data_IF_541645711779
#
_entry.id   IF_541645711779
#
_cell.length_a   1.000
_cell.length_b   1.000
_cell.length_c   1.000
_cell.angle_alpha   90.00
_cell.angle_beta   90.00
_cell.angle_gamma   90.00
#
_symmetry.space_group_name_H-M   'P 1'
#
loop_
_entity.id
_entity.type
_entity.pdbx_description
1 polymer ?
#
# COMPACT_ATOMS: atom_id res chain seq x y z
N UNK A 1 72.33 19.81 -23.96
CA UNK A 1 71.12 18.99 -25.34
C UNK A 1 71.45 17.15 -24.54
N UNK A 2 70.21 16.96 -24.73
CA UNK A 2 69.94 15.38 -23.90
C UNK A 2 68.53 15.83 -23.59
N UNK A 3 67.53 15.48 -23.75
CA UNK A 3 67.35 13.75 -23.58
C UNK A 3 65.72 13.76 -24.20
N UNK A 4 64.90 12.60 -24.27
CA UNK A 4 64.10 11.70 -24.51
C UNK A 4 63.17 11.84 -26.18
N UNK A 5 62.81 10.90 -26.88
CA UNK A 5 62.54 9.55 -26.72
C UNK A 5 60.77 9.54 -26.81
N UNK A 6 60.05 9.06 -27.81
CA UNK A 6 59.05 9.39 -27.82
C UNK A 6 57.55 8.25 -27.32
N UNK A 7 56.93 8.31 -27.00
CA UNK A 7 55.45 7.49 -27.05
C UNK A 7 54.49 8.50 -27.15
N UNK A 8 53.91 8.11 -28.63
CA UNK A 8 52.73 8.62 -28.93
C UNK A 8 51.45 8.12 -28.58
N UNK A 9 51.05 7.99 -27.69
CA UNK A 9 49.94 7.16 -26.96
C UNK A 9 48.26 7.90 -27.61
N UNK A 10 48.32 6.90 -28.69
CA UNK A 10 46.84 6.89 -29.07
C UNK A 10 45.76 6.48 -28.31
N UNK A 11 44.77 7.43 -27.70
CA UNK A 11 43.53 6.76 -26.89
C UNK A 11 42.46 6.89 -27.87
N UNK A 12 41.75 5.50 -28.51
CA UNK A 12 40.72 5.78 -28.73
C UNK A 12 39.43 5.12 -27.85
N UNK A 13 38.07 5.49 -28.12
CA UNK A 13 37.39 5.10 -27.05
C UNK A 13 36.76 6.09 -26.22
N UNK A 14 35.75 7.16 -26.72
CA UNK A 14 34.97 8.10 -25.38
C UNK A 14 33.76 6.62 -25.16
N UNK A 15 33.83 6.86 -24.03
CA UNK A 15 32.29 6.19 -23.47
C UNK A 15 31.91 7.31 -22.23
N UNK A 16 31.06 8.02 -22.84
CA UNK A 16 30.09 8.93 -22.04
C UNK A 16 28.75 7.99 -21.79
N UNK A 17 29.42 7.39 -20.58
CA UNK A 17 28.22 6.79 -19.92
C UNK A 17 27.93 7.80 -18.92
N UNK A 18 26.49 8.65 -19.01
CA UNK A 18 25.13 9.11 -18.39
C UNK A 18 25.09 8.38 -16.82
N UNK A 19 24.68 9.04 -15.35
CA UNK A 19 24.72 8.12 -14.49
C UNK A 19 23.10 7.46 -14.77
N UNK A 20 23.19 6.62 -14.70
CA UNK A 20 21.65 5.84 -14.47
C UNK A 20 21.05 6.41 -13.34
N UNK A 21 19.59 6.91 -13.55
CA UNK A 21 18.98 7.49 -11.89
C UNK A 21 19.40 6.46 -11.07
N UNK A 22 19.50 6.11 -10.16
CA UNK A 22 19.58 4.89 -8.99
C UNK A 22 17.98 5.85 -8.62
N UNK A 23 16.66 4.60 -9.16
CA UNK A 23 15.81 4.36 -7.96
C UNK A 23 15.78 3.93 -6.92
N UNK A 24 16.46 4.83 -6.14
CA UNK A 24 16.26 4.24 -4.57
C UNK A 24 14.97 3.74 -4.67
N UNK A 25 14.72 2.29 -4.68
CA UNK A 25 13.33 2.05 -4.65
C UNK A 25 13.32 2.10 -2.88
N UNK A 26 12.37 3.20 -2.06
CA UNK A 26 12.20 3.14 -1.09
C UNK A 26 11.41 1.94 -0.46
N UNK A 27 12.43 1.13 0.52
CA UNK A 27 11.77 0.19 0.97
C UNK A 27 10.31 -0.07 1.38
N UNK A 28 9.29 -0.60 0.30
CA UNK A 28 7.89 -0.40 0.55
C UNK A 28 7.83 -1.31 1.67
N UNK A 29 7.45 -0.61 2.69
CA UNK A 29 7.64 -1.80 3.65
C UNK A 29 6.21 -3.06 3.40
N UNK A 30 6.67 -4.27 3.00
CA UNK A 30 5.51 -5.01 3.67
C UNK A 30 4.84 -5.64 4.16
N UNK A 31 4.09 -4.61 4.58
CA UNK A 31 2.72 -4.90 5.18
C UNK A 31 1.50 -5.95 4.54
N UNK A 32 2.01 -7.02 5.69
CA UNK A 32 1.24 -8.18 5.48
C UNK A 32 -0.44 -7.82 5.66
N UNK A 33 -1.03 -8.59 4.98
CA UNK A 33 -2.92 -8.24 4.86
C UNK A 33 -3.45 -8.65 6.00
N UNK A 34 -4.42 -7.86 6.21
CA UNK A 34 -4.97 -7.83 7.67
C UNK A 34 -5.81 -8.57 7.87
N UNK A 35 -5.71 -9.38 9.26
CA UNK A 35 -6.45 -10.94 9.22
C UNK A 35 -7.93 -10.45 8.79
N UNK A 36 -8.85 -11.40 8.97
CA UNK A 36 -10.20 -11.27 8.66
C UNK A 36 -10.87 -11.15 10.15
N UNK A 37 -11.76 -9.96 10.47
CA UNK A 37 -12.25 -10.13 12.21
C UNK A 37 -13.52 -10.72 11.73
N UNK A 38 -13.55 -11.34 12.44
CA UNK A 38 -14.91 -12.37 12.50
C UNK A 38 -15.90 -11.83 14.10
N UNK A 39 -15.65 -10.65 14.63
CA UNK A 39 -16.74 -9.64 15.74
C UNK A 39 -16.61 -11.03 17.06
N UNK A 40 -16.62 -10.90 18.02
CA UNK A 40 -16.80 -11.40 19.41
C UNK A 40 -15.76 -11.86 20.57
N UNK A 41 -16.28 -12.60 21.74
CA UNK A 41 -15.40 -12.84 22.73
C UNK A 41 -14.23 -13.50 22.43
N UNK A 42 -13.19 -13.56 22.41
CA UNK A 42 -11.97 -14.34 21.97
C UNK A 42 -11.07 -13.53 20.82
N UNK A 43 -11.33 -12.51 20.07
CA UNK A 43 -10.48 -11.47 19.04
C UNK A 43 -9.40 -11.59 19.67
N UNK A 44 -8.31 -11.25 19.88
CA UNK A 44 -7.24 -10.50 20.18
C UNK A 44 -7.07 -9.33 19.95
N UNK A 45 -7.73 -8.49 19.04
CA UNK A 45 -7.99 -7.00 18.60
C UNK A 45 -9.32 -6.90 18.67
N UNK A 46 -9.72 -5.68 19.26
CA UNK A 46 -10.76 -5.00 18.92
C UNK A 46 -11.46 -4.57 17.49
N UNK A 47 -12.54 -4.06 17.22
CA UNK A 47 -12.69 -3.66 15.85
C UNK A 47 -12.42 -2.89 15.80
N UNK A 48 -11.81 -1.38 16.35
CA UNK A 48 -11.12 -0.38 16.41
C UNK A 48 -9.87 -0.63 15.96
N UNK A 49 -9.25 -1.76 16.61
CA UNK A 49 -7.81 -2.18 16.75
C UNK A 49 -7.50 -2.06 15.25
N UNK A 50 -8.65 -3.26 15.03
CA UNK A 50 -8.79 -3.71 12.97
C UNK A 50 -8.73 -2.59 12.17
N UNK A 51 -9.65 -1.73 12.16
CA UNK A 51 -9.67 -1.17 11.42
C UNK A 51 -8.45 0.23 11.37
N UNK A 52 -7.59 0.31 12.34
CA UNK A 52 -6.42 0.93 12.19
C UNK A 52 -5.41 0.15 11.70
N UNK A 53 -5.45 -1.12 11.38
CA UNK A 53 -4.53 -2.15 10.92
C UNK A 53 -5.04 -1.48 9.65
N UNK A 54 -6.29 -1.58 9.10
CA UNK A 54 -6.52 -1.63 7.90
C UNK A 54 -5.89 -0.18 6.69
N UNK A 55 -6.28 0.69 7.88
CA UNK A 55 -5.98 2.02 7.29
C UNK A 55 -4.51 2.24 7.09
N UNK A 56 -4.11 1.64 8.04
CA UNK A 56 -2.44 1.77 7.07
C UNK A 56 -1.84 0.84 6.42
N UNK A 57 -2.77 -0.63 6.32
CA UNK A 57 -2.83 -1.22 4.87
C UNK A 57 -3.10 -0.89 3.67
N UNK A 58 -3.59 0.11 3.87
CA UNK A 58 -4.32 0.93 2.63
C UNK A 58 -3.48 2.19 2.32
N UNK A 59 -2.69 2.60 3.14
CA UNK A 59 -1.53 3.82 3.04
C UNK A 59 -0.65 3.19 1.98
N UNK A 60 0.14 1.65 2.30
CA UNK A 60 1.30 1.06 2.06
C UNK A 60 0.73 0.64 0.73
N UNK A 61 -0.49 0.01 0.83
CA UNK A 61 -1.18 0.08 -1.06
C UNK A 61 -1.42 0.93 -1.69
N UNK A 62 -1.65 1.68 -1.25
CA UNK A 62 -1.80 3.03 -2.05
C UNK A 62 -3.01 2.95 -2.76
N UNK A 63 -4.31 2.08 -1.61
CA UNK A 63 -5.62 2.19 -1.73
C UNK A 63 -6.23 3.63 -1.16
N UNK A 64 -6.31 4.18 -2.08
CA UNK A 64 -6.59 6.07 -1.76
C UNK A 64 -8.18 6.40 -2.11
N UNK A 65 -9.45 5.91 -2.01
CA UNK A 65 -10.59 6.34 -2.61
C UNK A 65 -11.39 5.52 -1.49
N UNK A 66 -12.29 6.06 -1.43
CA UNK A 66 -13.12 5.49 -0.01
C UNK A 66 -14.02 4.43 -0.38
N UNK A 67 -14.65 4.40 -1.36
CA UNK A 67 -14.86 3.56 -1.67
C UNK A 67 -14.52 2.27 -1.85
N UNK A 68 -12.87 1.86 -2.65
CA UNK A 68 -12.62 0.68 -2.14
C UNK A 68 -11.98 0.94 -0.92
N UNK A 69 -11.58 1.55 -0.16
CA UNK A 69 -10.81 1.53 1.14
C UNK A 69 -12.42 0.59 2.31
N UNK A 70 -13.74 1.41 2.20
CA UNK A 70 -14.99 0.44 2.94
C UNK A 70 -15.45 -0.45 1.96
N UNK A 71 -15.34 -1.24 0.93
CA UNK A 71 -15.60 -2.18 0.29
C UNK A 71 -14.76 -3.28 0.88
N UNK A 72 -13.40 -3.07 0.77
CA UNK A 72 -12.13 -3.51 0.86
C UNK A 72 -12.89 -4.42 2.42
N UNK A 73 -12.50 -3.48 3.02
CA UNK A 73 -13.46 -3.36 4.60
C UNK A 73 -14.50 -4.30 5.13
N UNK A 74 -15.47 -3.95 4.38
CA UNK A 74 -16.50 -4.86 4.26
C UNK A 74 -16.10 -6.30 3.74
N UNK A 75 -15.25 -6.35 2.32
CA UNK A 75 -14.92 -7.87 2.42
C UNK A 75 -13.77 -8.67 3.44
N UNK A 76 -13.10 -8.11 4.43
CA UNK A 76 -12.13 -8.54 5.43
C UNK A 76 -13.59 -9.02 6.91
N UNK A 77 -14.82 -8.57 7.00
CA UNK A 77 -15.62 -8.48 8.08
C UNK A 77 -15.97 -10.05 7.78
N UNK A 78 -15.88 -10.98 9.14
CA UNK A 78 -16.33 -12.35 8.55
C UNK A 78 -17.76 -12.66 9.69
N UNK A 79 -18.71 -12.64 9.34
CA UNK A 79 -20.11 -13.00 10.05
C UNK A 79 -20.50 -11.59 9.98
N UNK A 80 -21.98 -11.76 9.94
CA UNK A 80 -22.79 -10.56 10.34
C UNK A 80 -22.94 -10.15 12.15
N UNK A 81 -21.60 -9.83 12.13
CA UNK A 81 -21.78 -9.84 14.10
C UNK A 81 -21.89 -8.20 14.17
N UNK A 82 -22.77 -7.64 13.32
CA UNK A 82 -22.74 -5.98 13.59
C UNK A 82 -24.16 -5.85 12.57
N UNK A 83 -24.87 -5.25 13.35
CA UNK A 83 -26.38 -4.80 12.53
C UNK A 83 -25.98 -3.54 11.59
N UNK A 84 -24.93 -2.84 12.40
CA UNK A 84 -24.60 -1.81 11.16
C UNK A 84 -23.85 -2.14 9.92
N UNK A 85 -23.42 -3.01 9.57
CA UNK A 85 -22.43 -3.65 8.55
C UNK A 85 -23.44 -4.40 7.51
N UNK A 86 -24.68 -4.54 7.97
CA UNK A 86 -25.69 -5.35 6.78
C UNK A 86 -26.35 -4.25 6.24
N UNK A 87 -26.51 -2.95 6.38
CA UNK A 87 -26.51 -1.91 5.72
C UNK A 87 -26.04 -1.19 4.80
N UNK A 88 -24.44 -1.28 5.33
CA UNK A 88 -23.21 -0.99 3.94
C UNK A 88 -23.29 -2.33 2.97
N UNK A 89 -23.24 -4.10 3.11
CA UNK A 89 -23.21 -4.66 2.37
C UNK A 89 -24.35 -4.58 1.93
N UNK A 90 -25.86 -4.49 1.91
CA UNK A 90 -26.80 -4.30 0.81
C UNK A 90 -26.49 -3.33 -0.09
N UNK A 91 -25.95 -1.85 0.36
CA UNK A 91 -25.82 -0.73 -0.21
C UNK A 91 -24.53 -0.67 -1.29
N UNK A 92 -23.49 -1.77 -0.68
CA UNK A 92 -22.09 -2.29 -1.83
C UNK A 92 -22.65 -3.60 -2.88
N UNK A 93 -23.27 -4.30 -2.39
CA UNK A 93 -24.09 -5.37 -3.27
C UNK A 93 -25.27 -4.30 -4.58
N UNK A 94 -25.06 -3.45 -4.14
CA UNK A 94 -26.38 -2.53 -5.14
C UNK A 94 -25.93 -1.64 -5.88
N UNK A 95 -24.21 -1.53 -5.76
CA UNK A 95 -23.81 -0.63 -6.30
C UNK A 95 -23.79 1.65 -5.67
N UNK A 96 -24.35 0.87 -4.81
CA UNK A 96 -24.46 2.10 -3.99
C UNK A 96 -23.53 2.70 -3.19
N UNK A 97 -24.03 4.15 -3.27
CA UNK A 97 -22.55 4.86 -2.64
C UNK A 97 -22.62 4.68 -0.96
N UNK A 98 -21.34 4.23 -0.50
CA UNK A 98 -20.59 3.65 0.34
C UNK A 98 -20.05 4.87 1.51
N UNK A 99 -20.36 6.42 1.06
CA UNK A 99 -19.97 7.56 1.91
C UNK A 99 -18.51 7.61 1.80
N UNK A 100 -17.91 7.79 2.80
CA UNK A 100 -16.43 8.39 3.01
C UNK A 100 -16.15 7.47 4.01
N UNK A 101 -14.71 6.92 3.83
CA UNK A 101 -13.91 6.21 5.25
C UNK A 101 -14.01 6.66 6.32
N UNK A 102 -14.17 8.01 6.70
CA UNK A 102 -14.31 8.78 7.87
C UNK A 102 -15.65 8.57 8.36
N UNK A 103 -16.39 8.03 7.39
CA UNK A 103 -18.50 7.63 8.17
C UNK A 103 -17.76 6.42 8.66
N UNK A 104 -17.16 5.52 7.98
CA UNK A 104 -17.54 3.93 7.90
C UNK A 104 -16.56 3.76 9.73
N UNK A 105 -15.87 4.69 9.88
CA UNK A 105 -14.96 4.15 10.33
C UNK A 105 -15.52 5.14 12.41
N UNK A 106 -16.69 5.71 12.19
CA UNK A 106 -16.86 6.35 13.09
C UNK A 106 -18.44 5.95 13.69
#
# INVERSE_FOLDING_TARGET
MQLEQGLSNRTSFGITTAPTPVVSQVSRIKASEPPKYKGNKGSDVTFEQWLQKMGLWFHVQNITTDDDKVTLALMYLKGGTHNYVEEYIETAASGGSLGTWADFVN
#
